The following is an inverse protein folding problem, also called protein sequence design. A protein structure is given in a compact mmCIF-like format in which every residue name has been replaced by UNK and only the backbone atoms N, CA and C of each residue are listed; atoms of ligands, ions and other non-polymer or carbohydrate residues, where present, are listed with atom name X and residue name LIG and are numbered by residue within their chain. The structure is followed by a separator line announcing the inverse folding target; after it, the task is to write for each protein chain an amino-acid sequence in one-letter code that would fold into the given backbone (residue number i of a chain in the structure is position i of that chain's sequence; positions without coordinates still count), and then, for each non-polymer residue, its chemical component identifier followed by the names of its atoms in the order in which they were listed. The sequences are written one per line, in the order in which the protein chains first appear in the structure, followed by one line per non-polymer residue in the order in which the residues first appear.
data_IF_079917669189
#
_entry.id   IF_079917669189
#
_cell.length_a   1.000
_cell.length_b   1.000
_cell.length_c   1.000
_cell.angle_alpha   90.00
_cell.angle_beta   90.00
_cell.angle_gamma   90.00
#
_symmetry.space_group_name_H-M   'P 1'
#
loop_
_entity.id
_entity.type
_entity.pdbx_description
1 polymer ?
#
# COMPACT_ATOMS: atom_id res chain seq x y z
N UNK A 1 -28.45 21.86 -18.65
CA UNK A 1 -28.19 23.47 -17.83
C UNK A 1 -28.02 23.47 -16.31
N UNK A 2 -27.06 22.81 -15.86
CA UNK A 2 -27.56 22.92 -13.81
C UNK A 2 -26.85 24.20 -13.92
N UNK A 3 -27.85 25.49 -13.56
CA UNK A 3 -26.93 26.35 -12.58
C UNK A 3 -26.04 26.03 -11.42
N UNK A 4 -24.95 26.27 -11.11
CA UNK A 4 -24.61 26.14 -9.42
C UNK A 4 -24.66 26.95 -9.15
N UNK A 5 -25.43 27.36 -7.80
CA UNK A 5 -25.04 28.71 -7.40
C UNK A 5 -24.17 28.50 -6.52
N UNK A 6 -23.19 29.61 -6.49
CA UNK A 6 -22.07 29.84 -5.51
C UNK A 6 -22.39 30.28 -4.28
N UNK A 7 -21.95 29.48 -3.26
CA UNK A 7 -21.81 30.10 -1.91
C UNK A 7 -22.08 31.68 -1.93
N UNK A 8 -22.77 32.16 -0.69
CA UNK A 8 -23.11 33.59 -0.47
C UNK A 8 -21.73 33.90 0.17
N UNK A 9 -20.65 34.64 0.14
CA UNK A 9 -19.75 35.36 1.24
C UNK A 9 -20.70 36.18 1.91
N UNK A 10 -20.65 36.25 3.09
CA UNK A 10 -21.39 37.17 4.05
C UNK A 10 -19.85 37.30 5.06
N UNK A 11 -19.52 38.92 4.66
CA UNK A 11 -18.40 39.14 5.43
C UNK A 11 -18.83 39.77 6.97
N UNK A 12 -19.03 38.84 7.84
CA UNK A 12 -19.62 39.38 9.02
C UNK A 12 -19.18 40.67 9.79
N UNK A 13 -17.65 40.56 9.48
CA UNK A 13 -17.24 41.46 10.61
C UNK A 13 -16.14 42.06 9.37
N UNK A 14 -15.60 43.50 9.37
CA UNK A 14 -14.05 43.86 8.81
C UNK A 14 -13.50 44.62 9.95
N UNK A 15 -12.49 43.89 10.50
CA UNK A 15 -11.65 44.58 11.62
C UNK A 15 -10.65 45.06 11.04
N UNK A 16 -10.46 46.26 11.28
CA UNK A 16 -8.78 46.73 10.81
C UNK A 16 -7.61 46.80 12.01
N UNK A 17 -6.69 46.04 11.35
CA UNK A 17 -5.22 45.84 12.16
C UNK A 17 -4.82 47.22 12.04
N UNK A 18 -4.64 47.78 13.32
CA UNK A 18 -3.30 48.56 12.73
C UNK A 18 -2.01 48.02 12.80
N UNK A 19 -1.37 47.70 11.93
CA UNK A 19 -0.09 47.09 11.44
C UNK A 19 0.70 48.66 11.38
N UNK A 20 1.63 48.65 12.23
CA UNK A 20 2.39 49.65 12.64
C UNK A 20 3.79 49.81 11.14
N UNK A 21 3.75 48.40 10.45
CA UNK A 21 4.50 48.07 9.51
C UNK A 21 3.95 48.53 8.16
N UNK A 22 4.26 49.77 7.46
CA UNK A 22 4.46 50.33 6.26
C UNK A 22 5.88 50.51 5.40
N UNK A 23 5.23 50.42 3.83
CA UNK A 23 4.28 49.83 2.87
C UNK A 23 3.75 48.34 3.21
N UNK A 24 2.91 47.63 3.10
CA UNK A 24 2.71 46.53 2.98
C UNK A 24 2.49 45.65 2.38
N UNK A 25 2.50 44.61 2.05
CA UNK A 25 2.47 43.83 0.75
C UNK A 25 1.21 42.79 1.01
N UNK A 26 0.30 42.60 0.37
CA UNK A 26 -0.94 42.03 0.78
C UNK A 26 -1.70 41.88 -0.93
N UNK A 27 -2.51 40.31 -0.91
CA UNK A 27 -3.04 39.66 -1.73
C UNK A 27 -2.12 39.48 -2.86
N UNK A 28 -1.14 38.46 -2.59
CA UNK A 28 0.25 37.71 -3.51
C UNK A 28 -0.49 36.91 -3.95
N UNK A 29 -0.31 36.78 -5.14
CA UNK A 29 -1.29 35.69 -6.32
C UNK A 29 0.27 35.29 -7.48
N UNK A 30 0.98 34.61 -6.97
CA UNK A 30 0.90 33.17 -6.03
C UNK A 30 1.11 33.70 -4.68
N UNK A 31 0.61 32.78 -4.05
CA UNK A 31 0.82 33.16 -2.40
C UNK A 31 2.14 32.45 -2.12
N UNK A 32 3.02 32.50 -1.50
CA UNK A 32 4.27 32.19 -0.54
C UNK A 32 3.69 30.83 -0.14
N UNK A 33 4.88 30.10 -0.67
CA UNK A 33 4.50 28.51 -0.45
C UNK A 33 3.78 27.88 -0.90
N UNK A 34 2.86 28.50 -2.32
CA UNK A 34 1.81 27.93 -2.66
C UNK A 34 2.17 26.74 -4.08
N UNK A 35 1.47 25.67 -4.12
CA UNK A 35 2.41 24.69 -5.23
C UNK A 35 1.41 24.37 -6.48
N UNK A 36 2.07 24.07 -7.29
CA UNK A 36 1.38 23.73 -8.54
C UNK A 36 -0.02 24.83 -9.04
N UNK A 37 1.48 25.76 -9.02
CA UNK A 37 0.71 27.25 -9.57
C UNK A 37 1.30 26.88 -10.97
N UNK A 38 -0.09 27.20 -12.00
CA UNK A 38 0.17 27.04 -13.75
C UNK A 38 1.41 27.60 -14.39
N UNK A 39 1.82 26.93 -15.03
CA UNK A 39 3.02 27.78 -16.18
C UNK A 39 2.96 28.89 -16.51
N UNK A 40 1.74 29.04 -16.86
CA UNK A 40 1.05 30.21 -17.32
C UNK A 40 0.73 31.87 -16.44
N UNK A 41 0.79 30.99 -14.89
CA UNK A 41 0.52 32.17 -14.20
C UNK A 41 1.24 33.69 -14.43
N UNK A 42 0.20 34.77 -13.71
CA UNK A 42 0.85 36.01 -13.55
C UNK A 42 1.11 35.75 -12.13
N UNK A 43 2.57 37.01 -11.88
CA UNK A 43 2.76 37.26 -10.54
C UNK A 43 1.69 38.41 -9.99
N UNK A 44 0.54 38.40 -9.37
CA UNK A 44 0.14 40.38 -8.87
C UNK A 44 0.66 40.19 -6.98
N UNK A 45 1.13 41.15 -7.17
CA UNK A 45 1.24 41.69 -6.14
C UNK A 45 0.18 43.52 -5.71
N UNK A 46 -0.11 43.42 -4.91
CA UNK A 46 -0.56 44.59 -4.05
C UNK A 46 0.00 45.07 -2.94
N UNK A 47 0.50 46.61 -2.89
CA UNK A 47 1.22 47.37 -2.18
C UNK A 47 0.04 48.22 -1.12
N UNK A 48 0.25 48.23 -0.39
CA UNK A 48 -0.62 49.06 0.43
C UNK A 48 -0.62 49.95 1.65
N UNK A 49 -0.44 51.11 1.25
CA UNK A 49 0.54 52.51 2.30
C UNK A 49 -1.25 52.48 3.35
N UNK A 50 -1.19 52.18 4.59
CA UNK A 50 -1.96 52.32 5.53
C UNK A 50 -2.48 53.95 6.21
N UNK A 51 -1.26 54.50 5.62
CA UNK A 51 -1.78 55.83 5.62
C UNK A 51 -1.99 56.87 4.83
N UNK A 52 -0.70 58.29 4.56
CA UNK A 52 -1.24 58.86 3.83
C UNK A 52 -0.39 59.84 2.85
N UNK A 53 0.93 58.65 2.87
CA UNK A 53 1.81 59.17 1.77
C UNK A 53 2.09 58.75 0.83
N UNK A 54 1.24 57.57 0.51
CA UNK A 54 1.29 56.71 -0.44
C UNK A 54 2.73 56.03 -1.45
N UNK A 55 2.48 54.87 -1.98
CA UNK A 55 3.22 54.02 -2.75
C UNK A 55 4.75 54.33 -3.54
N UNK A 56 5.77 54.66 -3.10
CA UNK A 56 6.98 55.16 -4.29
C UNK A 56 7.09 54.09 -5.55
N UNK A 57 5.90 54.59 -6.86
CA UNK A 57 6.21 53.56 -8.03
C UNK A 57 7.80 54.04 -7.84
N UNK A 58 8.51 55.12 -8.52
CA UNK A 58 9.30 54.79 -9.20
C UNK A 58 10.99 54.86 -8.19
N UNK A 59 10.63 54.33 -7.23
CA UNK A 59 11.30 53.38 -6.08
C UNK A 59 10.93 51.90 -5.64
N UNK A 60 10.07 51.81 -6.67
CA UNK A 60 9.33 49.92 -6.12
C UNK A 60 10.00 49.34 -7.35
N UNK A 61 10.85 48.25 -6.76
CA UNK A 61 11.50 47.03 -7.77
C UNK A 61 10.75 45.45 -7.47
N UNK A 62 10.73 45.20 -8.49
CA UNK A 62 10.18 43.63 -8.65
C UNK A 62 10.88 42.64 -9.45
N UNK A 63 12.04 41.82 -8.51
CA UNK A 63 13.05 40.45 -9.08
C UNK A 63 12.21 39.37 -9.04
N UNK A 64 11.78 38.50 -10.35
CA UNK A 64 11.75 37.19 -10.47
C UNK A 64 12.81 36.42 -10.96
N UNK A 65 13.13 35.46 -9.83
CA UNK A 65 14.29 34.72 -10.07
C UNK A 65 15.67 35.31 -10.47
N UNK A 66 15.81 36.41 -9.52
CA UNK A 66 16.58 37.54 -10.23
C UNK A 66 17.02 38.19 -11.20
N UNK A 67 15.91 37.84 -12.32
CA UNK A 67 15.60 39.47 -13.46
C UNK A 67 14.33 40.17 -12.96
N UNK A 68 14.91 41.17 -13.29
CA UNK A 68 14.19 42.75 -12.58
C UNK A 68 13.15 42.79 -13.89
N UNK A 69 11.84 42.38 -12.93
CA UNK A 69 10.55 42.06 -13.45
C UNK A 69 9.53 43.43 -13.65
N UNK A 70 10.13 44.40 -13.11
CA UNK A 70 9.74 45.52 -12.58
C UNK A 70 10.31 46.42 -12.24
N UNK A 71 10.80 47.60 -12.71
CA UNK A 71 11.68 49.00 -12.33
C UNK A 71 10.82 50.22 -11.99
N UNK A 72 9.89 50.39 -11.44
CA UNK A 72 8.93 51.79 -11.04
C UNK A 72 8.38 52.00 -12.34
N UNK A 73 8.81 51.73 -13.83
CA UNK A 73 8.23 52.13 -15.45
C UNK A 73 6.72 51.87 -15.21
N UNK A 74 5.56 52.44 -15.71
CA UNK A 74 4.45 52.18 -15.85
C UNK A 74 4.44 50.40 -17.54
N UNK A 75 5.67 50.37 -17.67
CA UNK A 75 6.06 49.30 -18.33
C UNK A 75 6.32 48.51 -18.29
N UNK A 76 6.10 47.25 -17.49
CA UNK A 76 6.87 46.42 -16.82
C UNK A 76 7.95 45.35 -17.45
N UNK A 77 9.35 44.84 -17.72
CA UNK A 77 9.72 43.79 -18.01
C UNK A 77 8.95 42.69 -18.47
N UNK A 78 8.10 42.62 -17.46
CA UNK A 78 6.92 41.03 -17.17
C UNK A 78 6.03 41.49 -17.94
N UNK A 79 5.66 42.09 -19.48
CA UNK A 79 4.76 42.81 -19.86
C UNK A 79 3.81 41.89 -21.03
N UNK A 80 3.77 40.51 -20.50
CA UNK A 80 2.93 39.63 -21.28
C UNK A 80 1.14 40.21 -21.41
N UNK A 81 0.41 39.73 -21.89
CA UNK A 81 -0.72 40.31 -22.76
C UNK A 81 -1.98 40.72 -21.18
N UNK A 82 -1.29 40.12 -20.20
CA UNK A 82 -2.15 40.26 -19.00
C UNK A 82 -1.58 41.35 -17.89
N UNK A 83 -0.32 41.89 -18.48
CA UNK A 83 0.53 42.54 -17.15
C UNK A 83 -0.51 44.31 -17.34
N UNK A 84 -0.25 44.56 -15.79
CA UNK A 84 -1.35 45.70 -15.90
C UNK A 84 -0.44 46.62 -14.54
N UNK A 85 -0.80 48.12 -14.30
CA UNK A 85 0.21 48.65 -12.91
C UNK A 85 -1.09 49.52 -12.92
N UNK A 86 -1.66 49.39 -12.08
CA UNK A 86 -2.71 50.21 -11.04
C UNK A 86 -2.01 51.42 -10.05
N UNK A 87 -2.42 52.27 -10.06
CA UNK A 87 -1.81 52.93 -9.09
C UNK A 87 -3.00 54.09 -8.47
N UNK A 88 -3.61 53.57 -7.07
CA UNK A 88 -4.03 55.10 -6.47
C UNK A 88 -3.43 56.01 -5.35
N UNK A 89 -3.85 56.64 -4.98
CA UNK A 89 -3.73 57.29 -3.55
C UNK A 89 -2.57 56.57 -2.74
N UNK A 90 -3.71 55.60 -2.12
CA UNK A 90 -2.78 54.84 -0.90
C UNK A 90 -2.65 53.36 -1.16
N UNK A 91 -2.37 53.00 -2.52
CA UNK A 91 -2.03 51.59 -3.36
C UNK A 91 -1.32 51.77 -4.30
N UNK A 92 -0.75 50.41 -4.99
CA UNK A 92 -0.06 50.13 -6.16
C UNK A 92 -0.12 48.72 -6.38
N UNK A 93 -0.87 48.15 -7.23
CA UNK A 93 -0.75 47.13 -7.98
C UNK A 93 -0.23 46.68 -9.07
N UNK A 94 0.11 45.78 -8.76
CA UNK A 94 0.60 45.21 -10.17
C UNK A 94 0.53 43.64 -10.83
N UNK A 95 0.03 44.00 -11.90
CA UNK A 95 -0.19 42.27 -12.58
C UNK A 95 0.96 42.22 -13.43
N UNK A 96 2.06 41.35 -13.15
CA UNK A 96 3.35 40.60 -13.61
C UNK A 96 3.07 39.51 -14.57
N UNK A 97 3.29 39.82 -15.66
CA UNK A 97 2.85 38.57 -16.81
C UNK A 97 4.50 37.85 -17.78
N UNK A 98 4.79 37.43 -17.30
CA UNK A 98 6.02 36.47 -17.98
C UNK A 98 5.61 36.46 -19.54
N UNK A 99 6.52 36.62 -20.22
CA UNK A 99 6.59 36.72 -21.82
C UNK A 99 6.79 35.40 -22.23
N UNK A 100 7.73 34.78 -21.08
CA UNK A 100 8.43 33.32 -21.43
C UNK A 100 7.58 32.39 -20.29
N UNK A 101 6.38 31.39 -20.45
CA UNK A 101 5.76 30.19 -18.91
C UNK A 101 7.19 30.14 -18.03
N UNK A 102 6.72 30.04 -17.08
CA UNK A 102 7.52 29.79 -16.10
C UNK A 102 8.12 27.79 -16.56
N UNK A 103 9.13 27.82 -16.19
CA UNK A 103 9.39 26.26 -16.41
C UNK A 103 8.71 25.39 -15.56
N UNK A 104 8.21 23.86 -15.26
CA UNK A 104 7.78 23.02 -15.17
C UNK A 104 8.91 22.64 -13.97
N UNK A 105 7.97 22.51 -12.63
CA UNK A 105 8.29 21.97 -11.55
C UNK A 105 9.66 23.14 -10.58
N UNK A 106 9.51 24.34 -11.09
CA UNK A 106 10.41 24.93 -11.08
C UNK A 106 9.95 25.98 -9.50
N UNK A 107 10.96 26.34 -8.56
CA UNK A 107 10.75 27.14 -7.58
C UNK A 107 11.15 28.42 -7.79
N UNK A 108 9.54 28.89 -8.04
CA UNK A 108 10.39 30.37 -8.91
C UNK A 108 10.21 31.46 -6.96
N UNK A 109 11.40 32.60 -7.56
CA UNK A 109 11.60 33.17 -6.35
C UNK A 109 11.28 34.70 -6.43
N UNK A 110 10.60 34.94 -5.55
CA UNK A 110 9.59 36.66 -6.26
C UNK A 110 10.38 37.72 -4.92
N UNK A 111 10.75 38.63 -5.58
CA UNK A 111 11.39 39.74 -4.21
C UNK A 111 11.07 40.85 -4.63
N UNK A 112 10.45 41.40 -3.71
CA UNK A 112 10.09 43.09 -4.09
C UNK A 112 10.44 43.62 -2.83
N UNK A 113 10.63 45.10 -3.44
CA UNK A 113 11.46 46.40 -2.68
C UNK A 113 10.61 47.49 -3.10
N UNK A 114 10.35 47.82 -1.71
CA UNK A 114 9.59 49.09 -1.95
C UNK A 114 9.41 50.16 -1.16
N UNK A 115 8.76 51.99 -1.13
CA UNK A 115 9.10 52.78 -0.13
C UNK A 115 7.85 53.57 -0.77
N UNK A 116 7.86 54.62 0.40
CA UNK A 116 6.80 55.48 0.67
C UNK A 116 7.31 56.93 -0.19
N UNK A 117 6.54 57.49 -0.71
CA UNK A 117 6.94 58.43 -1.71
C UNK A 117 7.96 59.67 -0.73
N UNK A 118 7.46 60.23 0.49
CA UNK A 118 8.56 61.05 1.38
C UNK A 118 9.95 60.13 2.08
N UNK A 119 9.85 58.66 1.94
CA UNK A 119 10.70 57.91 2.03
C UNK A 119 10.80 57.23 3.70
N UNK A 120 11.59 56.63 4.41
CA UNK A 120 11.87 56.00 5.78
C UNK A 120 11.29 54.63 5.70
N UNK A 121 10.12 54.25 5.45
CA UNK A 121 10.06 52.83 5.61
C UNK A 121 10.07 51.91 4.23
N UNK A 122 11.00 51.10 4.35
CA UNK A 122 11.65 50.68 3.33
C UNK A 122 11.06 49.13 3.57
N UNK A 123 10.13 48.32 2.44
CA UNK A 123 9.95 47.40 2.70
C UNK A 123 10.76 46.17 1.58
N UNK A 124 11.21 45.55 2.15
CA UNK A 124 12.50 44.31 1.09
C UNK A 124 11.74 42.88 2.16
N UNK A 125 11.13 42.62 0.70
CA UNK A 125 10.48 41.37 1.14
C UNK A 125 11.20 40.15 0.29
N UNK A 126 11.14 38.75 0.45
CA UNK A 126 11.21 37.61 -0.57
C UNK A 126 9.90 36.24 -0.35
N UNK A 127 9.77 35.75 -1.25
CA UNK A 127 8.64 34.76 -0.95
C UNK A 127 9.28 33.86 -2.50
N UNK A 128 8.82 32.39 -2.24
CA UNK A 128 8.36 31.60 -3.41
C UNK A 128 7.54 31.12 -3.60
N UNK A 129 7.40 30.40 -4.73
CA UNK A 129 6.16 28.70 -5.22
C UNK A 129 6.70 28.17 -6.22
N UNK A 130 5.63 27.12 -6.00
CA UNK A 130 6.31 25.87 -6.99
C UNK A 130 5.19 26.00 -8.32
N UNK A 131 5.64 25.73 -9.39
CA UNK A 131 5.35 25.44 -10.91
C UNK A 131 4.73 24.37 -10.86
N UNK A 132 3.87 24.05 -11.41
CA UNK A 132 2.65 22.57 -11.84
C UNK A 132 3.96 21.55 -12.39
N UNK A 133 4.21 20.50 -12.33
CA UNK A 133 4.31 19.02 -13.28
C UNK A 133 4.18 19.05 -14.01
N UNK A 134 4.71 19.17 -15.29
CA UNK A 134 4.11 19.03 -16.56
C UNK A 134 5.67 17.56 -17.30
N UNK A 135 6.37 17.14 -16.46
CA UNK A 135 7.38 16.71 -16.75
C UNK A 135 7.03 15.30 -17.03
N UNK A 136 7.02 14.79 -18.16
CA UNK A 136 6.51 12.79 -18.44
C UNK A 136 7.23 11.90 -18.13
N UNK A 137 6.68 11.09 -17.59
CA UNK A 137 7.57 9.51 -16.89
C UNK A 137 8.50 9.44 -18.25
N UNK A 138 9.39 8.62 -17.59
CA UNK A 138 10.34 7.96 -18.73
C UNK A 138 10.97 6.53 -18.36
N UNK A 139 10.47 5.85 -19.21
CA UNK A 139 10.73 4.32 -19.27
C UNK A 139 12.02 4.19 -19.16
N UNK A 140 12.96 3.82 -18.36
CA UNK A 140 14.04 3.70 -17.41
C UNK A 140 14.91 2.23 -18.38
N UNK A 141 14.12 1.25 -18.26
CA UNK A 141 14.54 -0.18 -18.31
C UNK A 141 13.04 -1.31 -18.17
N UNK A 142 13.30 -2.47 -19.16
CA UNK A 142 12.22 -3.17 -18.48
C UNK A 142 13.27 -4.84 -18.68
N UNK A 143 12.39 -5.65 -17.49
CA UNK A 143 12.83 -6.98 -17.18
C UNK A 143 11.93 -7.70 -17.16
N UNK A 144 12.20 -9.12 -17.60
CA UNK A 144 11.36 -10.46 -17.16
C UNK A 144 11.75 -10.92 -16.23
N UNK A 145 10.73 -10.60 -15.30
CA UNK A 145 11.07 -11.48 -13.84
C UNK A 145 10.20 -12.60 -13.42
N UNK A 146 9.55 -13.18 -14.65
CA UNK A 146 8.57 -14.83 -14.99
C UNK A 146 8.69 -14.83 -16.58
N UNK A 147 8.01 -15.95 -16.63
CA UNK A 147 7.35 -16.30 -18.38
C UNK A 147 6.74 -15.32 -18.32
N UNK A 148 5.74 -14.58 -17.46
CA UNK A 148 4.43 -13.94 -17.93
C UNK A 148 4.44 -12.59 -17.17
N UNK A 149 5.60 -11.74 -16.92
CA UNK A 149 5.60 -11.03 -15.83
C UNK A 149 7.04 -9.98 -16.45
N UNK A 150 6.81 -9.27 -16.90
CA UNK A 150 7.62 -8.03 -17.21
C UNK A 150 7.62 -6.77 -16.83
N UNK A 151 8.84 -6.70 -15.76
CA UNK A 151 8.75 -5.80 -14.68
C UNK A 151 9.07 -4.27 -15.83
N UNK A 152 8.64 -3.32 -15.53
CA UNK A 152 9.28 -2.10 -15.97
C UNK A 152 9.53 -0.66 -15.05
N UNK A 153 10.82 -0.03 -15.52
CA UNK A 153 11.27 0.59 -14.15
C UNK A 153 11.04 1.85 -15.01
N UNK A 154 10.31 3.04 -14.40
CA UNK A 154 10.14 4.34 -14.44
C UNK A 154 11.22 5.08 -13.52
N UNK A 155 11.90 6.89 -14.24
CA UNK A 155 12.49 7.64 -13.00
C UNK A 155 11.54 8.54 -12.34
N UNK A 156 10.39 8.26 -12.56
CA UNK A 156 9.35 8.53 -11.28
C UNK A 156 8.00 7.53 -10.97
N UNK A 157 7.48 7.83 -9.60
CA UNK A 157 6.29 7.29 -9.76
C UNK A 157 4.68 6.83 -11.11
N UNK A 158 4.75 5.82 -11.45
CA UNK A 158 3.71 5.55 -12.19
C UNK A 158 2.72 4.97 -11.88
N UNK A 159 1.59 5.40 -12.61
CA UNK A 159 0.27 4.95 -12.57
C UNK A 159 -0.15 4.55 -13.87
N UNK A 160 -0.97 3.01 -14.02
CA UNK A 160 -0.93 3.04 -15.23
C UNK A 160 -3.09 3.31 -15.66
N UNK A 161 -2.69 3.77 -16.44
CA UNK A 161 -3.97 4.36 -17.04
C UNK A 161 -4.56 3.63 -17.69
N UNK A 162 -3.75 2.50 -18.67
CA UNK A 162 -4.45 1.87 -19.22
C UNK A 162 -3.73 0.55 -20.44
N UNK A 163 -4.07 -0.76 -19.89
CA UNK A 163 -3.62 -1.74 -20.22
C UNK A 163 -3.35 -2.05 -21.62
N UNK A 164 -4.26 -1.55 -22.56
CA UNK A 164 -4.07 -2.09 -23.95
C UNK A 164 -2.82 -1.04 -24.42
N UNK A 165 -2.17 0.11 -23.88
CA UNK A 165 -1.29 1.17 -23.78
C UNK A 165 0.14 0.07 -24.09
N UNK A 166 -0.01 -0.74 -23.53
CA UNK A 166 1.46 -1.33 -23.50
C UNK A 166 1.80 -2.50 -24.77
N UNK A 167 2.41 -2.28 -25.50
CA UNK A 167 2.79 -3.45 -27.02
C UNK A 167 3.90 -4.20 -26.65
N UNK A 168 4.21 -5.25 -27.17
CA UNK A 168 5.42 -6.02 -27.36
C UNK A 168 5.75 -6.55 -28.60
N UNK A 169 7.15 -6.74 -29.14
CA UNK A 169 7.78 -6.70 -30.15
C UNK A 169 8.69 -8.03 -30.43
N UNK A 170 9.00 -9.06 -30.89
CA UNK A 170 10.04 -9.48 -31.07
C UNK A 170 10.82 -8.63 -31.99
N UNK A 171 12.07 -9.00 -31.11
CA UNK A 171 13.39 -8.39 -31.91
C UNK A 171 14.26 -9.36 -32.20
N UNK A 172 13.94 -10.75 -31.96
CA UNK A 172 14.64 -12.18 -32.15
C UNK A 172 13.77 -13.21 -32.69
N UNK A 173 14.31 -14.44 -33.34
CA UNK A 173 13.26 -15.11 -34.07
C UNK A 173 14.39 -16.61 -33.38
N UNK A 174 13.57 -17.93 -32.86
CA UNK A 174 11.59 -17.84 -33.08
C UNK A 174 11.45 -17.61 -31.56
N UNK A 175 9.84 -16.61 -32.28
CA UNK A 175 9.22 -16.31 -30.64
C UNK A 175 8.10 -16.35 -30.93
N UNK A 176 7.40 -16.70 -29.40
CA UNK A 176 5.96 -16.02 -29.48
C UNK A 176 5.28 -15.19 -29.45
N UNK A 177 4.22 -14.69 -30.18
CA UNK A 177 3.72 -13.22 -29.88
C UNK A 177 2.88 -13.04 -28.59
N UNK A 178 3.08 -12.18 -27.75
CA UNK A 178 2.65 -12.14 -26.31
C UNK A 178 1.88 -10.83 -26.31
N UNK A 179 1.25 -10.51 -25.44
CA UNK A 179 0.19 -9.38 -25.49
C UNK A 179 0.12 -9.51 -23.48
N UNK A 180 -0.01 -7.90 -23.51
CA UNK A 180 -0.49 -7.53 -21.88
C UNK A 180 -1.97 -8.11 -22.13
N UNK A 181 -1.97 -9.05 -20.66
CA UNK A 181 -3.63 -9.20 -20.11
C UNK A 181 -4.05 -7.85 -19.02
N UNK A 182 -2.58 -7.72 -18.20
CA UNK A 182 -2.77 -6.87 -16.57
C UNK A 182 -1.69 -5.98 -16.37
N UNK A 183 -1.67 -5.17 -16.08
CA UNK A 183 -0.75 -4.31 -15.68
C UNK A 183 -1.33 -3.76 -14.21
N UNK A 184 -0.19 -3.76 -13.14
CA UNK A 184 -0.14 -3.04 -11.92
C UNK A 184 1.22 -2.19 -11.92
N UNK A 185 1.12 -1.10 -11.14
CA UNK A 185 2.04 -0.21 -10.87
C UNK A 185 2.23 -0.47 -9.44
N UNK A 186 3.65 -0.29 -8.60
CA UNK A 186 4.18 -0.32 -7.65
C UNK A 186 5.35 1.24 -7.20
N UNK A 187 4.75 1.95 -7.15
CA UNK A 187 5.66 3.83 -7.10
C UNK A 187 6.29 3.58 -8.98
N UNK A 188 7.59 3.47 -8.73
CA UNK A 188 8.23 4.09 -10.02
C UNK A 188 8.38 2.33 -11.22
N UNK A 189 7.67 1.55 -10.41
CA UNK A 189 7.48 -0.02 -11.17
C UNK A 189 6.30 -0.26 -11.77
N UNK A 190 6.27 -0.72 -12.75
CA UNK A 190 4.82 -1.44 -13.66
C UNK A 190 5.15 -2.63 -13.93
N UNK A 191 4.77 -3.46 -13.13
CA UNK A 191 4.59 -4.59 -13.73
C UNK A 191 3.40 -5.92 -14.53
N UNK A 192 3.73 -6.06 -15.62
CA UNK A 192 3.21 -6.29 -16.57
C UNK A 192 2.56 -7.89 -16.57
N UNK A 193 1.80 -8.48 -17.01
CA UNK A 193 1.28 -9.73 -16.64
C UNK A 193 0.88 -9.83 -18.22
N UNK A 194 1.41 -10.74 -19.15
CA UNK A 194 1.02 -11.33 -20.47
C UNK A 194 -0.18 -12.41 -20.57
N UNK A 195 -0.66 -12.30 -21.43
CA UNK A 195 -1.10 -13.69 -21.68
C UNK A 195 -0.75 -15.12 -22.36
N UNK A 196 0.40 -15.16 -22.88
CA UNK A 196 1.18 -15.82 -23.36
C UNK A 196 2.75 -15.95 -22.97
N UNK A 197 3.59 -17.25 -22.47
CA UNK A 197 4.72 -17.24 -22.04
C UNK A 197 5.55 -17.09 -23.09
N UNK A 198 6.71 -15.57 -22.40
CA UNK A 198 7.31 -15.31 -23.43
C UNK A 198 8.14 -16.26 -23.98
N UNK A 199 9.06 -16.40 -25.01
CA UNK A 199 9.99 -17.36 -25.39
C UNK A 199 11.26 -17.32 -24.94
N UNK A 200 12.12 -17.55 -24.26
CA UNK A 200 13.31 -17.48 -23.01
C UNK A 200 14.30 -16.97 -24.31
N UNK A 201 15.38 -15.96 -23.63
CA UNK A 201 15.97 -15.19 -24.30
C UNK A 201 16.48 -14.21 -25.14
N UNK A 202 14.97 -14.54 -25.94
CA UNK A 202 14.61 -13.90 -27.05
C UNK A 202 14.01 -12.40 -26.70
N UNK A 203 14.91 -11.29 -27.74
CA UNK A 203 14.98 -9.94 -26.98
C UNK A 203 13.95 -9.90 -27.95
N UNK A 204 12.78 -8.95 -26.92
CA UNK A 204 11.48 -7.79 -26.72
C UNK A 204 11.90 -6.53 -26.93
N UNK A 205 11.24 -5.86 -27.38
CA UNK A 205 10.65 -4.29 -27.55
C UNK A 205 9.48 -4.10 -26.64
N UNK A 206 9.41 -3.38 -25.96
CA UNK A 206 8.17 -3.15 -25.19
C UNK A 206 7.70 -1.46 -25.44
N UNK A 207 6.82 -1.23 -25.63
CA UNK A 207 5.71 0.41 -25.69
C UNK A 207 5.50 0.34 -24.57
N UNK A 208 5.13 1.65 -23.97
CA UNK A 208 4.30 1.89 -22.88
C UNK A 208 3.98 3.17 -22.80
N UNK A 209 2.70 3.39 -23.69
CA UNK A 209 1.39 4.60 -23.70
C UNK A 209 0.76 4.56 -22.97
N UNK A 210 0.14 3.47 -22.49
CA UNK A 210 -0.43 3.29 -21.13
C UNK A 210 -0.38 3.70 -19.63
N UNK A 211 0.62 4.90 -19.82
CA UNK A 211 1.17 5.13 -18.52
C UNK A 211 1.62 6.60 -18.29
N UNK A 212 1.10 7.23 -16.69
CA UNK A 212 0.87 8.17 -16.73
C UNK A 212 1.42 8.23 -15.08
N UNK A 213 2.58 9.91 -14.63
CA UNK A 213 2.52 10.00 -13.36
C UNK A 213 1.45 10.24 -12.65
N UNK A 214 1.96 10.80 -11.38
CA UNK A 214 0.53 11.14 -10.08
C UNK A 214 -0.02 12.75 -10.69
N UNK A 215 0.68 13.05 -11.48
CA UNK A 215 0.37 14.64 -12.13
C UNK A 215 -0.90 14.63 -12.78
N UNK A 216 -1.14 13.25 -13.92
CA UNK A 216 -1.26 12.95 -14.78
C UNK A 216 -0.66 13.10 -16.46
N UNK A 217 0.38 13.55 -16.22
CA UNK A 217 1.48 13.18 -17.18
C UNK A 217 1.41 12.87 -18.18
N UNK A 218 1.47 11.74 -19.41
CA UNK A 218 1.72 10.92 -19.84
C UNK A 218 2.72 10.37 -20.39
N UNK A 219 3.47 9.27 -20.42
CA UNK A 219 4.68 8.60 -20.94
C UNK A 219 4.61 9.07 -22.05
N UNK A 220 5.93 9.76 -23.16
CA UNK A 220 6.04 10.07 -24.07
C UNK A 220 7.31 9.63 -24.65
N UNK A 221 7.06 9.32 -26.54
CA UNK A 221 7.99 9.36 -27.20
C UNK A 221 9.34 10.33 -27.19
N UNK A 222 10.35 9.98 -26.88
CA UNK A 222 11.49 8.72 -27.48
C UNK A 222 11.42 7.73 -26.18
N UNK A 223 10.77 7.94 -25.18
CA UNK A 223 11.04 7.56 -23.81
C UNK A 223 10.00 6.99 -23.37
N UNK A 224 9.17 6.52 -23.86
CA UNK A 224 8.41 5.34 -23.97
C UNK A 224 8.60 3.48 -24.07
N UNK A 225 10.00 3.52 -24.73
CA UNK A 225 10.51 2.36 -25.03
C UNK A 225 11.56 1.75 -24.10
N UNK A 226 11.75 0.47 -24.21
CA UNK A 226 12.84 -0.40 -23.47
C UNK A 226 12.81 -1.69 -24.18
N UNK A 227 14.06 -2.17 -24.05
CA UNK A 227 14.11 -3.74 -25.00
C UNK A 227 14.93 -4.75 -23.84
N UNK A 228 14.50 -5.70 -23.33
CA UNK A 228 14.65 -6.87 -22.51
C UNK A 228 14.40 -8.05 -22.97
N UNK A 229 15.00 -8.74 -22.36
CA UNK A 229 15.34 -10.68 -22.87
C UNK A 229 14.08 -11.54 -22.43
N UNK A 230 13.67 -12.84 -22.99
CA UNK A 230 12.52 -13.33 -22.37
C UNK A 230 13.38 -14.19 -21.63
N UNK A 231 12.17 -14.21 -20.22
CA UNK A 231 12.53 -14.79 -19.03
C UNK A 231 13.31 -16.50 -19.03
N UNK A 232 14.48 -16.31 -18.79
CA UNK A 232 15.08 -17.85 -18.98
C UNK A 232 14.83 -18.48 -17.04
N UNK A 233 14.20 -19.52 -16.98
CA UNK A 233 14.31 -19.98 -15.66
C UNK A 233 15.98 -20.62 -15.29
N UNK A 234 15.91 -20.50 -13.94
CA UNK A 234 17.14 -20.94 -13.15
C UNK A 234 17.45 -22.36 -13.53
N UNK A 235 18.18 -23.02 -14.13
CA UNK A 235 19.00 -24.21 -14.71
C UNK A 235 20.18 -24.63 -13.79
N UNK A 236 19.96 -25.75 -12.99
CA UNK A 236 20.84 -26.28 -12.15
C UNK A 236 22.10 -26.10 -12.94
N UNK A 237 23.73 -26.06 -12.46
CA UNK A 237 24.61 -25.58 -12.97
C UNK A 237 25.18 -26.63 -13.65
N UNK A 238 25.47 -27.89 -13.32
CA UNK A 238 25.51 -29.60 -13.76
C UNK A 238 24.99 -29.81 -14.85
N UNK A 239 23.52 -29.35 -15.17
CA UNK A 239 22.63 -29.93 -15.98
C UNK A 239 23.40 -29.47 -17.40
N UNK A 240 23.73 -30.80 -17.84
CA UNK A 240 24.02 -30.71 -19.34
C UNK A 240 22.74 -31.49 -20.25
N UNK A 241 21.85 -30.94 -20.59
CA UNK A 241 20.47 -31.65 -21.31
C UNK A 241 20.73 -30.14 -22.52
N UNK A 242 21.37 -30.28 -23.91
CA UNK A 242 21.41 -29.77 -24.87
C UNK A 242 21.31 -30.47 -26.06
N UNK A 243 19.86 -30.70 -26.53
CA UNK A 243 19.55 -31.64 -27.70
C UNK A 243 20.32 -31.71 -29.42
N UNK A 244 20.64 -29.86 -29.71
CA UNK A 244 21.86 -30.39 -30.65
C UNK A 244 22.92 -31.15 -30.77
N UNK A 245 24.04 -30.43 -28.85
CA UNK A 245 24.86 -31.21 -28.74
C UNK A 245 24.85 -32.71 -28.76
N UNK A 246 23.63 -33.59 -28.18
CA UNK A 246 23.01 -34.30 -28.49
C UNK A 246 22.71 -35.58 -30.23
N UNK A 247 22.49 -34.36 -30.76
CA UNK A 247 22.59 -34.84 -32.52
C UNK A 247 24.11 -35.22 -32.64
N UNK A 248 23.81 -36.55 -34.16
CA UNK A 248 25.39 -36.99 -34.61
C UNK A 248 25.97 -35.84 -35.10
N UNK A 249 27.20 -35.67 -35.28
CA UNK A 249 27.96 -34.65 -36.17
C UNK A 249 27.65 -34.67 -37.31
N UNK A 250 26.96 -35.58 -38.41
CA UNK A 250 26.79 -35.65 -39.42
C UNK A 250 25.45 -34.63 -39.70
N UNK A 251 24.64 -34.74 -39.05
CA UNK A 251 23.60 -34.08 -39.23
C UNK A 251 24.15 -32.57 -38.90
N UNK A 252 24.27 -32.25 -37.75
CA UNK A 252 25.01 -30.89 -37.48
C UNK A 252 25.65 -29.81 -38.98
N UNK A 253 26.25 -30.84 -39.22
CA UNK A 253 27.41 -30.31 -40.70
C UNK A 253 26.95 -30.19 -41.98
N UNK A 254 25.34 -30.89 -41.88
CA UNK A 254 24.78 -30.90 -42.95
C UNK A 254 23.86 -30.04 -42.89
N UNK A 255 23.57 -29.27 -41.67
CA UNK A 255 22.46 -28.38 -41.68
C UNK A 255 23.16 -26.57 -42.05
N UNK A 256 23.25 -26.81 -43.79
CA UNK A 256 23.79 -24.93 -44.21
C UNK A 256 22.69 -24.25 -44.17
N UNK A 257 21.45 -24.45 -43.72
CA UNK A 257 20.43 -23.60 -43.87
C UNK A 257 19.97 -23.06 -42.52
N UNK A 258 20.12 -24.02 -41.40
CA UNK A 258 20.41 -23.63 -40.42
C UNK A 258 18.91 -23.87 -39.68
N UNK A 259 18.19 -24.60 -40.51
CA UNK A 259 16.87 -25.03 -40.45
C UNK A 259 16.74 -25.95 -39.19
N UNK A 260 17.70 -27.23 -39.34
CA UNK A 260 17.58 -27.84 -38.42
C UNK A 260 18.03 -27.44 -36.54
N UNK A 261 19.03 -26.38 -37.12
CA UNK A 261 19.14 -25.79 -35.64
C UNK A 261 18.09 -25.54 -35.16
N UNK A 262 17.35 -24.03 -35.93
CA UNK A 262 16.10 -23.50 -35.24
C UNK A 262 15.34 -24.60 -35.51
N UNK A 263 14.92 -25.38 -35.40
CA UNK A 263 13.93 -26.50 -35.27
C UNK A 263 14.35 -27.55 -33.86
N UNK A 264 15.41 -27.45 -33.81
CA UNK A 264 15.72 -28.34 -32.66
C UNK A 264 15.75 -27.27 -31.46
N UNK A 265 15.94 -26.15 -31.67
CA UNK A 265 16.01 -24.83 -30.37
C UNK A 265 14.66 -25.23 -29.78
N UNK A 266 13.31 -24.72 -31.21
CA UNK A 266 12.23 -25.16 -30.65
C UNK A 266 11.84 -25.95 -29.60
N UNK A 267 12.47 -27.26 -29.90
CA UNK A 267 12.16 -28.38 -28.73
C UNK A 267 13.14 -28.42 -27.76
N UNK A 268 14.18 -27.63 -27.65
CA UNK A 268 14.79 -27.59 -26.40
C UNK A 268 14.48 -26.96 -25.31
N UNK A 269 13.60 -25.54 -26.05
CA UNK A 269 12.78 -24.72 -25.25
C UNK A 269 11.78 -25.38 -24.71
N UNK A 270 11.01 -26.40 -25.15
CA UNK A 270 9.94 -27.25 -24.22
C UNK A 270 10.92 -27.95 -23.23
N UNK A 271 11.87 -28.96 -23.80
CA UNK A 271 12.44 -30.12 -22.87
C UNK A 271 12.94 -29.05 -21.39
N UNK A 272 13.86 -27.60 -21.65
CA UNK A 272 14.24 -26.95 -20.86
C UNK A 272 13.06 -26.37 -19.57
N UNK A 273 11.89 -26.05 -20.17
CA UNK A 273 10.88 -25.83 -19.39
C UNK A 273 10.55 -27.15 -18.45
N UNK A 274 10.31 -28.33 -19.34
CA UNK A 274 9.88 -29.82 -18.78
C UNK A 274 10.83 -30.17 -17.36
N UNK A 275 12.53 -29.32 -17.50
CA UNK A 275 13.52 -29.75 -16.86
C UNK A 275 13.39 -29.16 -15.57
N UNK A 276 13.02 -27.73 -15.60
CA UNK A 276 12.95 -26.87 -14.57
C UNK A 276 11.76 -27.27 -13.66
N UNK A 277 10.73 -27.73 -14.14
CA UNK A 277 9.72 -28.57 -13.51
C UNK A 277 10.48 -29.60 -12.52
N UNK A 278 10.86 -30.66 -13.15
CA UNK A 278 11.30 -31.89 -12.97
C UNK A 278 12.23 -31.23 -11.07
N UNK A 279 13.20 -30.60 -11.91
CA UNK A 279 13.98 -29.78 -10.70
C UNK A 279 13.51 -29.14 -9.68
N UNK A 280 12.09 -28.64 -9.92
CA UNK A 280 11.12 -27.85 -8.89
C UNK A 280 9.94 -29.03 -7.88
N UNK A 281 10.20 -30.31 -8.28
CA UNK A 281 9.63 -31.59 -7.71
C UNK A 281 9.47 -31.53 -6.44
N UNK A 282 11.49 -31.52 -5.77
CA UNK A 282 11.48 -31.55 -4.46
C UNK A 282 10.72 -30.12 -3.53
N UNK A 283 10.80 -29.61 -4.06
CA UNK A 283 9.77 -28.04 -3.61
C UNK A 283 8.74 -28.50 -3.19
N UNK A 284 7.99 -29.50 -3.90
CA UNK A 284 6.67 -29.99 -3.34
C UNK A 284 6.35 -30.47 -2.17
N UNK A 285 7.49 -31.34 -1.65
CA UNK A 285 7.28 -31.67 -0.62
C UNK A 285 7.90 -30.90 0.93
N UNK A 286 9.03 -29.50 -0.26
CA UNK A 286 9.33 -29.02 1.50
C UNK A 286 8.07 -28.16 1.90
N UNK A 287 7.87 -27.84 3.33
CA UNK A 287 6.74 -27.44 3.78
C UNK A 287 7.22 -25.59 3.29
N UNK A 288 7.95 -25.62 3.32
CA UNK A 288 8.18 -24.06 3.09
C UNK A 288 8.34 -23.19 1.84
N UNK A 289 8.22 -24.24 0.88
CA UNK A 289 8.61 -23.86 -0.67
C UNK A 289 7.43 -24.46 -1.32
N UNK A 290 6.61 -25.42 -0.57
CA UNK A 290 5.90 -26.10 -1.49
C UNK A 290 4.74 -24.93 -1.50
N UNK A 291 4.16 -24.90 -3.21
CA UNK A 291 2.46 -23.95 -3.58
C UNK A 291 1.60 -24.68 -3.07
N UNK A 292 0.88 -23.06 -2.57
CA UNK A 292 -0.32 -23.23 -1.70
C UNK A 292 -1.59 -24.33 -1.96
N UNK A 293 -2.01 -24.74 -3.18
CA UNK A 293 -2.75 -25.92 -3.76
C UNK A 293 -1.81 -27.37 -3.23
N UNK A 294 -0.71 -27.04 -2.90
CA UNK A 294 -0.19 -28.76 -2.39
C UNK A 294 -0.08 -29.05 -1.10
N UNK A 295 -0.17 -27.45 -0.08
CA UNK A 295 0.32 -27.63 1.39
C UNK A 295 -1.78 -27.88 1.79
N UNK A 296 -2.77 -27.92 1.24
CA UNK A 296 -3.61 -28.36 1.24
C UNK A 296 -4.07 -30.20 0.87
N UNK A 297 -3.00 -30.62 0.13
CA UNK A 297 -2.55 -31.63 -0.08
C UNK A 297 -2.29 -32.55 0.57
N UNK A 298 -0.58 -31.60 1.42
CA UNK A 298 0.18 -32.70 2.42
C UNK A 298 -0.63 -32.24 3.74
N UNK A 299 -1.56 -31.65 3.86
CA UNK A 299 -2.74 -31.67 5.36
C UNK A 299 -3.32 -32.68 5.15
N UNK A 300 -4.08 -32.85 4.13
CA UNK A 300 -4.83 -34.35 3.69
C UNK A 300 -4.34 -35.41 4.20
N UNK A 301 -2.69 -35.39 3.44
CA UNK A 301 -2.26 -36.70 3.47
C UNK A 301 -1.47 -37.13 5.06
N UNK A 302 -1.42 -36.03 5.86
CA UNK A 302 -1.34 -36.06 7.28
C UNK A 302 -1.85 -36.19 7.90
N UNK A 303 -3.86 -36.07 7.18
CA UNK A 303 -4.98 -36.12 8.15
C UNK A 303 -5.50 -35.17 8.73
N UNK A 304 -5.31 -34.29 8.49
CA UNK A 304 -5.82 -32.67 9.01
C UNK A 304 -7.29 -32.95 9.53
N UNK A 305 -7.35 -32.80 11.02
CA UNK A 305 -8.84 -33.36 11.62
C UNK A 305 -9.79 -31.81 11.73
N UNK A 306 -8.62 -30.54 11.67
CA UNK A 306 -9.52 -29.27 11.97
C UNK A 306 -9.97 -28.78 10.87
N UNK A 307 -10.98 -28.60 10.78
CA UNK A 307 -12.14 -28.37 9.53
C UNK A 307 -12.08 -26.43 9.49
N UNK A 308 -11.26 -25.82 9.85
CA UNK A 308 -10.50 -24.49 9.82
C UNK A 308 -9.96 -24.06 8.95
N UNK A 309 -10.90 -23.06 8.28
CA UNK A 309 -10.01 -22.38 7.00
C UNK A 309 -8.65 -21.39 7.63
N UNK A 310 -7.54 -21.59 7.23
CA UNK A 310 -6.45 -21.31 7.65
C UNK A 310 -5.78 -20.78 6.71
N UNK A 311 -5.06 -19.10 6.69
CA UNK A 311 -4.14 -18.55 5.97
C UNK A 311 -3.04 -19.65 5.27
N UNK A 312 -2.55 -19.09 4.49
CA UNK A 312 -1.12 -20.19 3.77
C UNK A 312 -0.34 -20.61 4.95
N UNK A 313 0.18 -19.34 6.05
CA UNK A 313 1.38 -19.12 6.83
C UNK A 313 1.28 -20.29 7.04
N UNK A 314 -0.50 -20.50 8.57
CA UNK A 314 -0.89 -20.75 9.23
C UNK A 314 -0.86 -22.93 8.76
N UNK A 315 -1.28 -22.81 7.14
CA UNK A 315 -1.48 -24.23 6.75
C UNK A 315 0.30 -24.51 7.10
N UNK A 316 0.90 -23.68 6.50
CA UNK A 316 2.88 -24.19 6.71
C UNK A 316 2.82 -24.76 8.44
N UNK A 317 2.81 -23.36 9.37
CA UNK A 317 3.08 -24.12 10.40
C UNK A 317 2.53 -25.31 11.19
N UNK A 318 1.21 -25.72 10.58
CA UNK A 318 0.41 -26.62 11.03
C UNK A 318 1.05 -27.82 10.54
N UNK A 319 1.00 -28.09 8.84
CA UNK A 319 1.62 -29.14 8.88
C UNK A 319 3.06 -29.96 8.98
N UNK A 320 4.46 -28.53 9.96
CA UNK A 320 5.08 -28.77 10.55
C UNK A 320 4.85 -29.02 11.62
N UNK A 321 4.01 -28.61 12.54
CA UNK A 321 3.54 -29.65 14.08
C UNK A 321 2.59 -30.44 14.28
N UNK A 322 1.84 -30.86 12.94
CA UNK A 322 0.77 -31.95 13.26
C UNK A 322 0.73 -33.07 13.81
N UNK A 323 2.49 -33.82 13.25
CA UNK A 323 2.76 -34.76 14.03
C UNK A 323 3.02 -35.23 15.54
N UNK A 324 3.74 -33.76 15.73
CA UNK A 324 3.62 -33.73 17.13
C UNK A 324 2.51 -33.59 18.07
N UNK A 325 1.19 -32.62 17.35
CA UNK A 325 -0.06 -32.74 17.60
C UNK A 325 -0.71 -34.08 18.07
N UNK A 326 -0.37 -34.86 17.13
CA UNK A 326 -0.79 -36.41 17.24
C UNK A 326 -0.36 -36.77 18.36
N UNK A 327 1.27 -36.72 18.80
CA UNK A 327 1.67 -37.57 20.09
C UNK A 327 1.59 -36.89 21.13
N UNK A 328 0.90 -35.92 21.30
CA UNK A 328 0.14 -35.13 22.50
C UNK A 328 -0.99 -35.45 22.56
N UNK A 329 -1.78 -35.95 21.68
CA UNK A 329 -3.31 -36.35 21.90
C UNK A 329 -3.25 -37.30 23.06
N UNK A 330 -4.62 -36.39 24.17
CA UNK A 330 -4.78 -37.11 25.30
C UNK A 330 -4.17 -36.82 26.39
N UNK A 331 -3.27 -35.76 26.28
CA UNK A 331 -2.62 -35.31 27.30
C UNK A 331 -3.37 -33.71 27.93
N UNK A 332 -2.89 -33.36 28.70
CA UNK A 332 -3.56 -31.69 29.12
C UNK A 332 -2.46 -30.48 28.03
N UNK A 333 -1.38 -31.02 28.34
CA UNK A 333 -0.24 -30.24 27.67
C UNK A 333 -0.76 -30.20 26.16
N UNK A 334 -1.10 -31.14 25.51
CA UNK A 334 -1.63 -31.06 24.23
C UNK A 334 -2.57 -30.36 24.22
N UNK A 335 -3.42 -30.60 24.70
CA UNK A 335 -5.25 -29.32 24.45
C UNK A 335 -4.49 -27.78 24.74
N UNK A 336 -3.72 -27.72 25.70
CA UNK A 336 -3.02 -26.04 25.73
C UNK A 336 -2.22 -25.57 24.59
N UNK A 337 -1.70 -26.72 23.82
CA UNK A 337 -0.56 -26.46 23.00
C UNK A 337 -1.56 -26.26 21.52
N UNK A 338 -2.50 -27.12 21.24
CA UNK A 338 -3.24 -26.79 19.97
C UNK A 338 -4.06 -25.70 20.35
N UNK A 339 -4.65 -25.15 21.31
CA UNK A 339 -5.72 -24.22 21.68
C UNK A 339 -4.73 -22.57 21.54
N UNK A 340 -3.46 -22.82 21.82
CA UNK A 340 -2.77 -21.83 21.86
C UNK A 340 -2.19 -21.62 20.27
N UNK A 341 -1.83 -22.70 19.77
CA UNK A 341 -1.62 -21.91 18.57
C UNK A 341 -2.77 -22.01 17.31
N UNK A 342 -3.99 -22.51 17.62
CA UNK A 342 -4.86 -22.20 16.56
C UNK A 342 -6.01 -20.50 17.15
N UNK A 343 -5.69 -20.59 18.29
CA UNK A 343 -6.72 -19.47 18.54
C UNK A 343 -5.73 -18.60 19.28
N UNK A 344 -4.73 -18.32 20.10
CA UNK A 344 -3.53 -17.53 20.69
C UNK A 344 -3.67 -17.45 21.87
N UNK A 345 -5.19 -18.26 23.15
CA UNK A 345 -5.32 -18.99 23.96
C UNK A 345 -4.87 -19.19 24.96
N UNK A 346 -3.94 -18.76 25.87
CA UNK A 346 -3.72 -19.74 26.97
C UNK A 346 -4.79 -20.05 28.27
N UNK A 347 -4.59 -21.58 28.27
CA UNK A 347 -5.70 -22.29 29.00
C UNK A 347 -5.07 -22.21 30.13
N UNK A 348 -6.10 -21.47 31.48
CA UNK A 348 -5.12 -21.28 32.74
C UNK A 348 -5.40 -22.59 33.96
N UNK A 349 -6.50 -23.20 33.51
CA UNK A 349 -6.11 -24.77 34.03
C UNK A 349 -7.70 -25.68 33.63
N UNK A 350 -7.25 -27.01 33.58
CA UNK A 350 -8.16 -28.04 32.95
C UNK A 350 -8.16 -28.62 34.70
N UNK A 351 -9.39 -28.90 34.69
CA UNK A 351 -9.44 -29.26 36.38
C UNK A 351 -10.86 -30.49 35.88
N UNK A 352 -10.69 -31.47 36.73
CA UNK A 352 -11.92 -32.12 37.10
C UNK A 352 -12.64 -31.60 37.60
N UNK A 353 -14.23 -32.40 36.46
CA UNK A 353 -15.60 -32.21 37.03
C UNK A 353 -15.30 -32.04 38.40
N UNK A 354 -15.84 -30.85 38.90
CA UNK A 354 -16.38 -30.39 40.70
C UNK A 354 -17.48 -30.60 40.64
N UNK A 355 -17.80 -32.05 41.07
CA UNK A 355 -19.81 -32.00 40.49
C UNK A 355 -19.85 -32.62 41.87
N UNK A 356 -21.14 -31.42 42.45
CA UNK A 356 -21.79 -31.37 43.96
C UNK A 356 -22.78 -32.33 43.42
N UNK A 357 -22.55 -33.58 43.39
CA UNK A 357 -23.49 -34.53 43.21
C UNK A 357 -24.14 -34.91 44.36
N UNK A 358 -25.77 -35.03 44.64
CA UNK A 358 -26.10 -35.92 46.21
C UNK A 358 -25.45 -36.77 46.46
N UNK A 359 -24.73 -36.14 47.88
CA UNK A 359 -24.43 -37.31 49.04
C UNK A 359 -25.53 -38.13 49.62
N UNK A 360 -25.82 -39.22 49.28
CA UNK A 360 -26.72 -39.60 50.49
C UNK A 360 -27.11 -39.55 51.69
N UNK A 361 -28.05 -39.35 52.56
CA UNK A 361 -27.54 -38.74 53.99
C UNK A 361 -27.01 -37.38 54.62
N UNK A 362 -26.74 -36.76 53.30
CA UNK A 362 -26.11 -35.53 54.03
C UNK A 362 -27.11 -34.49 52.98
N UNK A 363 -27.31 -34.50 51.79
CA UNK A 363 -27.94 -33.68 50.98
C UNK A 363 -29.58 -33.59 51.47
N UNK A 364 -30.19 -32.17 51.55
CA UNK A 364 -31.65 -32.01 51.72
C UNK A 364 -32.19 -31.68 50.58
N UNK A 365 -33.27 -32.55 50.06
CA UNK A 365 -33.74 -32.25 49.29
C UNK A 365 -34.72 -30.62 49.17
N UNK A 366 -34.18 -29.75 48.27
CA UNK A 366 -35.11 -28.78 47.81
C UNK A 366 -33.81 -27.45 48.22
N UNK A 367 -32.77 -27.63 49.22
CA UNK A 367 -31.73 -26.39 49.24
C UNK A 367 -30.18 -27.20 48.30
N UNK A 368 -29.90 -28.19 49.19
CA UNK A 368 -28.61 -28.61 47.89
C UNK A 368 -28.76 -29.66 47.52
N UNK A 369 -29.95 -29.89 46.88
CA UNK A 369 -30.19 -31.13 46.06
C UNK A 369 -30.12 -30.85 44.49
N UNK A 370 -28.77 -30.90 44.05
CA UNK A 370 -28.20 -31.33 42.29
C UNK A 370 -28.57 -32.56 41.97
N UNK A 371 -28.91 -33.10 41.14
CA UNK A 371 -29.02 -33.98 40.20
C UNK A 371 -28.32 -34.33 39.56
N UNK A 372 -26.59 -34.40 40.08
CA UNK A 372 -25.50 -34.73 39.16
C UNK A 372 -25.06 -35.86 38.20
N UNK A 373 -24.48 -35.97 37.15
CA UNK A 373 -24.20 -37.14 36.51
C UNK A 373 -23.78 -38.13 37.87
N UNK A 374 -23.47 -39.41 37.12
CA UNK A 374 -22.84 -40.61 38.38
C UNK A 374 -21.73 -40.48 38.55
N UNK A 375 -20.81 -40.47 39.86
CA UNK A 375 -19.64 -40.74 40.24
C UNK A 375 -18.69 -41.48 39.21
N UNK A 376 -18.97 -42.02 38.84
CA UNK A 376 -18.36 -42.38 37.12
C UNK A 376 -17.83 -41.55 36.41
N UNK A 377 -19.06 -40.77 35.91
CA UNK A 377 -18.79 -40.08 34.56
C UNK A 377 -17.71 -38.77 35.09
N UNK A 378 -18.31 -38.45 36.81
CA UNK A 378 -17.12 -37.57 37.21
C UNK A 378 -15.97 -37.27 37.04
N UNK A 379 -15.38 -38.85 36.90
CA UNK A 379 -14.30 -39.14 37.13
C UNK A 379 -13.22 -38.72 35.94
N UNK A 380 -13.82 -39.12 35.12
CA UNK A 380 -13.61 -39.22 33.40
C UNK A 380 -14.23 -37.89 32.93
N UNK A 381 -14.59 -36.78 33.87
CA UNK A 381 -15.10 -35.27 33.13
C UNK A 381 -14.03 -34.46 33.37
N UNK A 382 -13.52 -33.28 32.73
CA UNK A 382 -13.33 -32.38 32.94
C UNK A 382 -13.37 -30.77 32.22
N UNK A 383 -13.11 -29.76 33.45
CA UNK A 383 -13.53 -28.45 32.59
C UNK A 383 -12.43 -27.53 32.23
N UNK A 384 -12.41 -26.52 31.12
CA UNK A 384 -11.19 -26.26 31.04
C UNK A 384 -11.68 -25.02 31.25
N UNK A 385 -10.86 -23.40 32.00
CA UNK A 385 -10.74 -22.80 31.95
C UNK A 385 -10.11 -21.26 31.33
N UNK A 386 -10.56 -20.38 30.60
CA UNK A 386 -9.59 -19.57 30.23
C UNK A 386 -9.86 -17.88 30.67
N UNK A 387 -8.85 -16.94 30.53
CA UNK A 387 -8.40 -16.17 30.98
C UNK A 387 -9.15 -14.82 30.66
N UNK A 388 -9.92 -14.89 29.42
CA UNK A 388 -10.90 -13.79 28.76
C UNK A 388 -12.32 -14.40 28.35
N UNK A 389 -12.95 -13.73 28.07
CA UNK A 389 -14.26 -13.89 27.04
C UNK A 389 -13.90 -14.13 25.68
N UNK A 390 -14.85 -14.97 25.33
CA UNK A 390 -14.41 -15.25 24.23
C UNK A 390 -15.60 -15.41 23.21
N UNK A 391 -15.26 -14.85 21.90
CA UNK A 391 -16.27 -14.66 20.62
C UNK A 391 -17.06 -15.83 20.61
N UNK A 392 -18.30 -15.99 20.31
CA UNK A 392 -19.12 -16.90 19.95
C UNK A 392 -18.00 -18.33 18.98
N UNK A 393 -17.94 -17.50 17.59
CA UNK A 393 -16.70 -18.44 16.69
C UNK A 393 -15.47 -19.11 17.44
N UNK A 394 -14.44 -17.88 18.66
CA UNK A 394 -13.81 -18.56 19.45
C UNK A 394 -14.53 -19.98 20.38
N UNK A 395 -15.30 -19.93 21.16
CA UNK A 395 -16.01 -20.73 21.95
C UNK A 395 -16.41 -21.98 20.92
N UNK A 396 -16.70 -22.13 19.58
CA UNK A 396 -17.12 -23.08 18.95
C UNK A 396 -15.78 -23.80 18.77
N UNK A 397 -14.59 -23.06 18.14
CA UNK A 397 -13.29 -23.95 17.80
C UNK A 397 -12.66 -24.38 19.16
N UNK A 398 -12.58 -23.73 20.23
CA UNK A 398 -12.13 -24.14 21.31
C UNK A 398 -12.83 -25.60 21.81
N UNK A 399 -14.25 -25.70 21.53
CA UNK A 399 -14.74 -26.92 21.68
C UNK A 399 -14.40 -27.55 20.85
N UNK A 400 -14.40 -27.75 19.04
CA UNK A 400 -14.00 -28.76 18.35
C UNK A 400 -12.81 -28.98 18.77
N UNK A 401 -11.13 -28.53 19.36
CA UNK A 401 -10.14 -28.63 19.69
C UNK A 401 -10.03 -29.40 20.44
N UNK A 402 -10.67 -29.06 21.90
CA UNK A 402 -10.66 -30.01 23.06
C UNK A 402 -11.25 -31.24 23.10
N UNK A 403 -12.62 -31.60 21.91
CA UNK A 403 -13.36 -32.70 21.80
C UNK A 403 -12.68 -33.72 20.93
N UNK A 404 -11.61 -32.95 19.73
CA UNK A 404 -10.62 -33.53 19.33
C UNK A 404 -9.33 -34.19 20.32
N UNK A 405 -8.70 -33.35 20.88
CA UNK A 405 -7.80 -33.67 21.38
C UNK A 405 -7.90 -34.32 22.74
N UNK A 406 -8.65 -34.76 23.48
CA UNK A 406 -9.21 -35.45 24.96
C UNK A 406 -8.85 -36.52 24.25
N UNK A 407 -8.40 -37.54 25.47
CA UNK A 407 -8.95 -38.76 25.54
C UNK A 407 -10.21 -39.57 25.24
N UNK A 408 -10.48 -40.57 24.42
CA UNK A 408 -11.43 -41.29 23.68
C UNK A 408 -12.38 -41.24 25.06
N UNK A 409 -11.86 -41.99 26.20
CA UNK A 409 -12.85 -41.97 27.33
C UNK A 409 -13.44 -40.86 28.08
N UNK A 410 -13.04 -40.42 27.82
CA UNK A 410 -13.11 -38.53 28.59
C UNK A 410 -13.91 -37.65 27.94
N UNK A 411 -15.10 -36.96 29.00
CA UNK A 411 -15.95 -36.19 28.77
C UNK A 411 -15.95 -34.52 29.14
N UNK A 412 -15.41 -33.68 28.21
CA UNK A 412 -15.45 -32.27 28.06
C UNK A 412 -16.93 -31.42 28.69
N UNK A 413 -16.81 -31.00 29.93
CA UNK A 413 -18.10 -30.72 30.29
C UNK A 413 -18.51 -29.26 29.83
N UNK A 414 -17.65 -28.29 30.58
CA UNK A 414 -18.13 -26.78 30.54
C UNK A 414 -16.53 -26.31 30.19
N UNK A 415 -16.92 -25.13 29.21
CA UNK A 415 -16.05 -24.06 29.07
C UNK A 415 -16.14 -23.20 30.14
N UNK A 416 -15.15 -22.65 31.16
CA UNK A 416 -15.03 -21.57 32.04
C UNK A 416 -14.81 -19.91 32.04
N UNK A 417 -15.06 -19.28 31.19
CA UNK A 417 -15.23 -17.77 30.73
C UNK A 417 -15.04 -17.07 32.39
N UNK A 418 -13.82 -15.82 31.91
CA UNK A 418 -14.17 -15.30 33.52
C UNK A 418 -15.53 -14.46 32.87
N UNK A 419 -15.89 -13.80 34.30
CA UNK A 419 -17.03 -12.79 34.20
C UNK A 419 -16.82 -11.45 33.03
N UNK A 420 -17.50 -11.30 32.16
CA UNK A 420 -17.41 -9.82 31.67
C UNK A 420 -16.74 -8.73 33.50
N UNK A 421 -16.42 -7.38 33.04
CA UNK A 421 -16.21 -6.55 34.00
C UNK A 421 -18.06 -5.88 33.63
N UNK A 422 -18.36 -6.00 34.94
CA UNK A 422 -19.51 -5.12 35.66
C UNK A 422 -19.39 -3.91 35.03
N UNK A 423 -19.63 -3.61 33.96
CA UNK A 423 -20.20 -2.14 33.79
C UNK A 423 -21.90 -1.85 33.76
N UNK A 424 -21.79 -1.17 34.35
CA UNK A 424 -23.39 -0.38 35.14
C UNK A 424 -23.52 0.56 34.16
N UNK A 425 -24.76 0.00 33.14
CA UNK A 425 -25.29 0.27 31.63
C UNK A 425 -26.02 1.60 32.38
N UNK A 426 -26.06 1.91 34.23
CA UNK A 426 -26.99 3.28 35.09
C UNK A 426 -26.10 3.86 35.80
N UNK A 427 -26.50 4.78 36.77
CA UNK A 427 -25.29 5.69 37.13
C UNK A 427 -25.80 4.62 38.52
N UNK A 428 -24.75 4.10 39.24
CA UNK A 428 -25.52 3.60 40.69
C UNK A 428 -25.39 5.00 41.73
N UNK A 429 -26.40 5.15 42.57
CA UNK A 429 -27.03 6.38 43.70
C UNK A 429 -25.95 5.06 44.39
N UNK A 430 -25.18 5.27 45.61
CA UNK A 430 -25.19 4.99 46.74
C UNK A 430 -24.30 3.57 46.96
N UNK A 431 -22.90 3.99 47.41
CA UNK A 431 -22.28 3.67 48.37
C UNK A 431 -21.58 4.85 48.93
N UNK A 432 -21.67 6.15 49.52
CA UNK A 432 -21.27 7.13 49.90
C UNK A 432 -21.31 7.24 51.05
N UNK A 433 -20.40 6.78 51.97
CA UNK A 433 -20.24 7.24 53.46
C UNK A 433 -20.74 8.91 53.42
N UNK A 434 -21.29 9.20 54.14
CA UNK A 434 -22.22 10.85 54.54
C UNK A 434 -21.54 11.46 55.60
N UNK A 435 -20.39 12.30 54.71
CA UNK A 435 -19.65 13.13 55.10
C UNK A 435 -17.71 13.48 54.30
N UNK A 436 -17.64 12.66 53.59
CA UNK A 436 -16.08 12.36 53.14
C UNK A 436 -16.48 13.24 51.45
N UNK A 437 -17.35 12.52 50.56
CA UNK A 437 -17.15 13.01 49.40
C UNK A 437 -18.28 13.93 48.82
N UNK A 438 -18.55 14.42 48.88
CA UNK A 438 -19.78 15.25 48.32
C UNK A 438 -19.38 17.19 47.53
N UNK A 439 -18.81 16.96 46.23
CA UNK A 439 -19.46 18.52 46.13
C UNK A 439 -20.17 17.99 44.59
N UNK A 440 -21.29 19.40 45.49
CA UNK A 440 -22.53 19.05 44.05
C UNK A 440 -22.04 20.36 43.15
N UNK A 441 -21.92 20.16 42.08
CA UNK A 441 -21.87 21.65 40.70
C UNK A 441 -23.24 21.84 40.63
#
# INVERSE_FOLDING_TARGET
MAEHELPALVVESVAATVETARPLLINRAPAPDETDVPINATVVLEFVDSGSAGIDLAATRVWIDAALAFDGSPTPAFAGGRAAVDQTPDALRLVLDPVVPFASLATVTVRVVSNLVLGGFLLDLAYSFQVEDRTAPKLLAAIAISQTVVRLGFDEPAVVSDTAGFSFAALGAPAVPVAPESAAAIETLVDVTLSTEMTPDVTYRVIATGVRDRKGNPVLAPFDTAVFHGFRPARHPRRRFDLWSMLPKHNRRSDTTGDLARFIACLQEVVDLLLVEVDRFPDLWDIERAPSPFLDLILRDLGNPFPFDLDELSKRRLATVLVEMYRQKGTAIGIRNAVRFFLGIDIQAITGLASTALVLGESELGVDWELGPSDRFARYAFDVKVGRVLTPTERKHLRAIVNYMKPAHTHFVNLIEPLPPIVPDHWELGASEVGETTFLH
#
